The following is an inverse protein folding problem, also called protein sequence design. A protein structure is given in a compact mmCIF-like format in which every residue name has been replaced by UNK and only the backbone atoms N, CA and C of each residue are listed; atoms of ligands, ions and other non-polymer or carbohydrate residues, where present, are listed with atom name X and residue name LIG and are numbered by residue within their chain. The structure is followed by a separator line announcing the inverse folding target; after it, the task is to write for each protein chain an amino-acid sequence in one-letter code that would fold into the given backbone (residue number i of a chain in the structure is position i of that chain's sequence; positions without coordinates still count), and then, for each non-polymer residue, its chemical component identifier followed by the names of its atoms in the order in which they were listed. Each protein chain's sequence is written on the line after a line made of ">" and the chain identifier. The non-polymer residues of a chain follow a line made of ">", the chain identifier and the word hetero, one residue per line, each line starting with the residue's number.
data_IF_416709399686
#
_entry.id   IF_416709399686
#
_cell.length_a   1.000
_cell.length_b   1.000
_cell.length_c   1.000
_cell.angle_alpha   90.00
_cell.angle_beta   90.00
_cell.angle_gamma   90.00
#
_symmetry.space_group_name_H-M   'P 1'
#
loop_
_entity.id
_entity.type
_entity.pdbx_description
1 polymer ?
#
# COMPACT_ATOMS: atom_id res chain seq x y z
N UNK A 1 -8.88 22.40 -40.19
CA UNK A 1 -7.76 21.83 -40.85
C UNK A 1 -6.64 22.60 -41.35
N UNK A 2 -5.35 21.87 -41.00
CA UNK A 2 -3.90 22.34 -41.06
C UNK A 2 -3.29 20.79 -41.62
N UNK A 3 -2.74 20.77 -42.03
CA UNK A 3 -1.99 20.15 -43.10
C UNK A 3 -0.33 20.43 -42.37
N UNK A 4 0.38 18.94 -42.08
CA UNK A 4 1.62 19.41 -41.67
C UNK A 4 2.80 18.27 -42.73
N UNK A 5 2.89 19.04 -43.59
CA UNK A 5 3.88 18.31 -44.76
C UNK A 5 5.39 17.33 -44.46
N UNK A 6 5.29 16.37 -45.05
CA UNK A 6 6.23 15.07 -44.80
C UNK A 6 7.17 15.68 -45.74
N UNK A 7 8.67 15.96 -45.23
CA UNK A 7 9.73 16.43 -45.50
C UNK A 7 10.53 15.09 -46.07
N UNK A 8 10.90 14.68 -47.11
CA UNK A 8 11.32 13.64 -48.09
C UNK A 8 12.79 13.86 -47.69
N UNK A 9 13.65 12.06 -47.80
CA UNK A 9 14.86 11.56 -47.53
C UNK A 9 15.54 12.03 -48.75
N UNK A 10 16.44 12.35 -49.26
CA UNK A 10 17.32 12.15 -50.32
C UNK A 10 18.46 11.17 -50.05
N UNK A 11 18.30 10.25 -51.02
CA UNK A 11 19.87 9.36 -51.11
C UNK A 11 20.89 9.92 -52.26
N UNK A 12 22.03 9.67 -51.74
CA UNK A 12 23.09 9.78 -53.02
C UNK A 12 24.17 8.89 -52.80
N UNK A 13 24.41 7.96 -53.49
CA UNK A 13 25.61 6.69 -53.61
C UNK A 13 26.53 7.62 -54.12
N UNK A 14 27.88 7.20 -53.99
CA UNK A 14 29.14 6.78 -54.93
C UNK A 14 29.92 5.72 -54.21
N UNK A 15 30.55 5.14 -55.12
CA UNK A 15 31.77 4.00 -54.71
C UNK A 15 32.97 4.80 -54.74
N UNK A 16 34.00 3.97 -54.09
CA UNK A 16 34.75 3.26 -54.92
C UNK A 16 35.90 2.60 -54.18
N UNK A 17 36.67 1.93 -54.47
CA UNK A 17 37.23 0.38 -53.48
C UNK A 17 38.88 1.12 -52.82
N UNK A 18 39.38 0.74 -51.96
CA UNK A 18 40.57 -0.14 -51.82
C UNK A 18 41.21 -0.64 -50.65
N UNK A 19 41.51 -1.76 -50.33
CA UNK A 19 41.93 -2.69 -49.22
C UNK A 19 43.02 -2.69 -48.18
N UNK A 20 42.84 -2.59 -47.20
CA UNK A 20 44.08 -2.64 -46.20
C UNK A 20 43.54 -2.81 -44.81
N UNK A 21 44.11 -3.85 -43.68
CA UNK A 21 44.20 -4.26 -42.38
C UNK A 21 44.53 -3.73 -41.51
N UNK A 22 44.39 -3.11 -40.63
CA UNK A 22 44.81 -2.34 -39.70
C UNK A 22 43.74 -1.68 -38.54
N UNK A 23 43.46 -1.89 -37.03
CA UNK A 23 43.90 -1.57 -35.52
C UNK A 23 42.35 -0.17 -35.47
N UNK A 24 41.96 -0.80 -34.34
CA UNK A 24 41.09 -0.09 -33.38
C UNK A 24 40.05 0.74 -33.47
N UNK A 25 39.13 0.57 -33.71
CA UNK A 25 37.95 1.99 -33.27
C UNK A 25 37.81 2.02 -31.96
N UNK A 26 37.98 3.05 -31.80
CA UNK A 26 37.39 3.58 -29.94
C UNK A 26 35.66 3.71 -29.91
N UNK A 27 35.23 2.71 -29.71
CA UNK A 27 34.00 2.69 -29.18
C UNK A 27 33.28 3.81 -28.28
N UNK A 28 33.10 5.06 -28.73
CA UNK A 28 32.43 5.41 -27.68
C UNK A 28 31.33 5.33 -26.86
N UNK A 29 31.19 5.10 -26.04
CA UNK A 29 30.12 4.59 -25.70
C UNK A 29 29.34 5.83 -24.94
N UNK A 30 28.38 6.17 -25.80
CA UNK A 30 27.23 7.52 -24.99
C UNK A 30 26.61 6.44 -23.84
N UNK A 31 27.20 6.83 -22.61
CA UNK A 31 26.48 6.19 -21.58
C UNK A 31 25.20 7.77 -21.35
N UNK A 32 24.18 7.10 -21.99
CA UNK A 32 22.96 8.08 -21.63
C UNK A 32 22.79 7.17 -20.15
N UNK A 33 23.43 8.52 -19.07
CA UNK A 33 22.93 8.61 -17.41
C UNK A 33 21.56 8.30 -17.73
N UNK A 34 20.72 6.77 -17.24
CA UNK A 34 19.82 6.89 -16.68
C UNK A 34 19.21 7.38 -15.34
N UNK A 35 18.82 8.17 -15.16
CA UNK A 35 18.35 8.60 -14.15
C UNK A 35 17.75 7.59 -12.98
N UNK A 36 18.66 7.92 -12.06
CA UNK A 36 18.04 6.58 -10.70
C UNK A 36 17.00 6.78 -10.20
N UNK A 37 15.62 7.01 -10.94
CA UNK A 37 14.56 7.17 -9.86
C UNK A 37 14.57 6.58 -9.25
N UNK A 38 14.39 7.86 -7.73
CA UNK A 38 14.48 7.10 -6.46
C UNK A 38 13.04 6.54 -6.16
N UNK A 39 13.41 5.29 -5.69
CA UNK A 39 12.56 4.28 -5.90
C UNK A 39 11.14 4.81 -4.79
N UNK A 40 10.61 5.50 -5.01
CA UNK A 40 9.37 5.66 -4.23
C UNK A 40 9.03 4.85 -2.92
N UNK A 41 8.73 5.08 -1.95
CA UNK A 41 8.61 4.24 -0.55
C UNK A 41 7.95 5.38 0.56
N UNK A 42 7.12 4.17 1.10
CA UNK A 42 5.82 4.60 1.37
C UNK A 42 6.57 4.97 2.75
N UNK A 43 5.81 6.50 3.24
CA UNK A 43 6.14 7.17 4.61
C UNK A 43 4.82 7.64 4.81
N UNK A 44 4.14 7.61 4.41
CA UNK A 44 2.93 7.82 4.92
C UNK A 44 1.88 7.17 4.65
N UNK A 45 0.23 7.06 5.34
CA UNK A 45 -1.11 6.67 4.64
C UNK A 45 -2.34 6.73 5.72
N UNK A 46 -3.06 6.95 4.70
CA UNK A 46 -4.89 7.07 5.19
C UNK A 46 -5.34 5.61 5.91
N UNK A 47 -5.63 5.73 6.72
CA UNK A 47 -6.56 4.95 7.60
C UNK A 47 -7.87 5.52 8.47
N UNK A 48 -8.37 4.18 9.07
CA UNK A 48 -9.38 4.23 9.84
C UNK A 48 -8.81 3.76 11.29
N UNK A 49 -9.20 4.36 11.92
CA UNK A 49 -8.43 4.34 13.48
C UNK A 49 -9.40 3.28 14.17
N UNK A 50 -9.34 2.14 14.95
CA UNK A 50 -10.32 1.62 15.51
C UNK A 50 -10.61 2.13 16.94
N UNK A 51 -11.90 2.50 17.34
CA UNK A 51 -12.13 3.11 18.28
C UNK A 51 -13.19 2.40 19.17
N UNK A 52 -13.68 1.99 18.46
CA UNK A 52 -14.66 0.40 19.27
C UNK A 52 -14.38 0.14 20.60
N UNK A 53 -14.67 0.39 21.52
CA UNK A 53 -14.31 -0.43 22.88
C UNK A 53 -14.18 -1.90 22.79
N UNK A 54 -15.25 -2.33 22.09
CA UNK A 54 -15.85 -3.81 21.76
C UNK A 54 -14.84 -4.65 21.45
N UNK A 55 -14.33 -3.73 19.88
CA UNK A 55 -13.10 -4.45 19.00
C UNK A 55 -11.96 -4.09 19.59
N UNK A 56 -11.65 -3.07 20.07
CA UNK A 56 -10.40 -3.17 21.01
C UNK A 56 -10.50 -4.05 22.17
N UNK A 57 -10.75 -4.55 22.82
CA UNK A 57 -10.95 -5.14 23.66
C UNK A 57 -10.69 -6.82 23.67
N UNK A 58 -11.57 -7.48 22.56
CA UNK A 58 -11.72 -8.57 21.53
C UNK A 58 -10.18 -8.66 20.95
N UNK A 59 -9.70 -7.77 20.40
CA UNK A 59 -8.62 -7.77 19.93
C UNK A 59 -7.51 -8.09 20.82
N UNK A 60 -7.34 -7.25 21.71
CA UNK A 60 -6.46 -7.65 22.95
C UNK A 60 -6.56 -8.99 23.53
N UNK A 61 -7.87 -9.58 23.79
CA UNK A 61 -7.75 -10.84 24.03
C UNK A 61 -7.20 -11.97 22.99
N UNK A 62 -7.53 -11.40 21.83
CA UNK A 62 -6.94 -12.68 20.40
C UNK A 62 -5.50 -12.75 20.63
N UNK A 63 -4.61 -11.35 20.69
CA UNK A 63 -3.67 -11.14 20.82
C UNK A 63 -3.10 -11.76 22.47
N UNK A 64 -3.26 -11.77 23.44
CA UNK A 64 -3.06 -12.21 24.79
C UNK A 64 -3.02 -13.87 24.58
N UNK A 65 -4.05 -14.63 24.18
CA UNK A 65 -4.21 -16.04 24.03
C UNK A 65 -2.98 -16.82 23.00
N UNK A 66 -2.84 -15.49 21.64
CA UNK A 66 -1.91 -16.00 20.82
C UNK A 66 -0.45 -16.06 21.36
N UNK A 67 -0.32 -14.83 22.42
CA UNK A 67 0.87 -14.80 23.32
C UNK A 67 1.32 -15.58 24.21
N UNK A 68 0.16 -16.04 25.10
CA UNK A 68 0.42 -17.38 26.04
C UNK A 68 0.48 -18.21 25.24
N UNK A 69 0.00 -18.81 23.83
CA UNK A 69 0.65 -19.86 23.48
C UNK A 69 2.28 -19.81 22.98
N UNK A 70 2.89 -18.87 22.46
CA UNK A 70 3.75 -18.24 21.93
C UNK A 70 4.30 -17.03 22.49
N UNK A 71 4.92 -17.04 23.35
CA UNK A 71 5.88 -15.84 24.09
C UNK A 71 6.34 -14.95 22.78
N UNK A 72 7.60 -15.37 21.52
CA UNK A 72 8.02 -14.93 20.98
C UNK A 72 7.31 -13.41 20.29
N UNK A 73 6.03 -13.89 19.64
CA UNK A 73 5.16 -13.02 18.97
C UNK A 73 4.71 -11.79 19.65
N UNK A 74 5.03 -11.58 20.98
CA UNK A 74 4.67 -10.35 21.67
C UNK A 74 5.20 -9.17 20.92
N UNK A 75 6.73 -9.75 20.61
CA UNK A 75 7.61 -8.15 19.73
C UNK A 75 6.79 -8.10 18.56
N UNK A 76 5.73 -8.89 17.68
CA UNK A 76 5.46 -8.74 16.51
C UNK A 76 3.73 -8.15 16.92
N UNK A 77 3.54 -8.10 17.87
CA UNK A 77 2.17 -7.36 18.22
C UNK A 77 2.01 -5.87 17.49
N UNK A 78 0.83 -5.77 16.96
CA UNK A 78 0.27 -4.45 16.85
C UNK A 78 -0.14 -3.81 18.25
N UNK A 79 0.51 -2.57 18.45
CA UNK A 79 -0.24 -1.65 19.44
C UNK A 79 -1.46 -1.84 19.72
N UNK A 80 -2.38 -2.03 20.65
CA UNK A 80 -4.31 -1.90 20.27
C UNK A 80 -4.38 -0.43 20.34
N UNK A 81 -3.30 0.47 20.69
CA UNK A 81 -3.83 1.84 20.50
C UNK A 81 -3.52 2.70 18.94
N UNK A 82 -2.87 1.61 18.32
CA UNK A 82 -2.37 1.60 16.51
C UNK A 82 -3.41 0.87 15.97
N UNK A 83 -4.42 0.56 16.57
CA UNK A 83 -5.39 -0.60 15.49
C UNK A 83 -5.66 0.19 14.52
N UNK A 84 -5.69 -0.29 13.28
CA UNK A 84 -6.83 0.93 12.10
C UNK A 84 -6.66 -0.47 10.83
N UNK A 85 -7.60 0.27 9.68
CA UNK A 85 -7.53 -0.26 8.23
C UNK A 85 -6.89 0.55 7.58
N UNK A 86 -5.79 0.16 6.94
CA UNK A 86 -5.45 1.11 5.98
C UNK A 86 -6.16 1.06 4.93
N UNK A 87 -6.48 2.53 4.32
CA UNK A 87 -6.72 2.75 2.70
C UNK A 87 -6.09 3.00 1.47
N UNK A 88 -5.03 3.38 2.11
CA UNK A 88 -4.06 4.18 0.87
C UNK A 88 -2.73 4.20 1.50
N UNK A 89 -1.53 3.72 0.73
CA UNK A 89 -0.25 4.17 1.08
C UNK A 89 0.06 5.08 0.21
N UNK A 90 1.13 6.11 0.74
CA UNK A 90 1.54 7.11 0.21
C UNK A 90 3.00 7.78 0.38
N UNK A 91 3.53 8.47 -0.08
CA UNK A 91 4.77 9.35 -0.07
C UNK A 91 4.52 10.86 0.30
N UNK A 92 4.90 10.98 1.14
CA UNK A 92 5.51 12.62 1.37
C UNK A 92 6.22 13.11 1.53
N UNK A 93 6.96 14.14 0.56
CA UNK A 93 8.29 14.32 0.29
C UNK A 93 8.86 15.86 1.08
N UNK A 94 7.75 16.51 1.43
CA UNK A 94 7.91 17.56 2.03
C UNK A 94 6.78 18.04 2.93
N UNK A 95 6.52 19.26 3.99
CA UNK A 95 6.17 19.56 4.26
C UNK A 95 4.55 20.35 2.96
N UNK A 96 5.28 20.80 2.04
CA UNK A 96 3.97 20.93 1.17
C UNK A 96 2.80 20.02 1.11
N UNK A 97 3.52 18.34 0.53
CA UNK A 97 2.85 17.23 1.31
C UNK A 97 2.28 17.04 2.00
N UNK A 98 2.81 17.38 2.60
CA UNK A 98 1.68 16.85 4.20
C UNK A 98 0.42 18.02 4.19
N UNK A 99 0.82 19.35 3.93
CA UNK A 99 -0.48 20.26 4.07
C UNK A 99 -0.97 19.89 3.00
N UNK A 100 -0.90 19.49 1.81
CA UNK A 100 -1.48 19.08 0.64
C UNK A 100 -2.45 18.04 1.03
N UNK A 101 -1.82 16.85 1.55
CA UNK A 101 -2.66 15.50 2.22
C UNK A 101 -3.56 15.96 3.20
N UNK A 102 -3.22 17.02 4.27
CA UNK A 102 -4.33 17.35 5.13
C UNK A 102 -5.57 18.08 4.54
N UNK A 103 -5.65 18.38 3.02
CA UNK A 103 -6.06 19.35 2.76
C UNK A 103 -7.24 18.48 2.01
N UNK A 104 -6.27 17.67 1.09
CA UNK A 104 -7.03 16.23 0.74
C UNK A 104 -7.94 15.79 1.39
N UNK A 105 -7.42 15.36 2.74
CA UNK A 105 -8.69 14.84 3.74
C UNK A 105 -9.57 15.45 4.11
N UNK A 106 -9.14 16.82 4.12
CA UNK A 106 -10.55 17.66 4.67
C UNK A 106 -12.03 17.75 3.17
N UNK A 107 -11.54 17.84 1.73
CA UNK A 107 -12.07 17.40 0.79
C UNK A 107 -12.63 16.36 0.92
N UNK A 108 -12.07 15.46 0.59
CA UNK A 108 -12.27 14.07 0.82
C UNK A 108 -13.92 13.69 2.04
N UNK A 109 -13.74 14.12 3.73
CA UNK A 109 -14.41 14.74 4.39
C UNK A 109 -15.94 15.28 3.50
N UNK A 110 -15.64 16.22 2.96
CA UNK A 110 -16.71 16.93 2.19
C UNK A 110 -17.21 15.86 1.20
N UNK A 111 -16.61 15.46 0.27
CA UNK A 111 -17.27 14.77 -0.73
C UNK A 111 -17.97 13.15 -0.18
N UNK A 112 -17.56 12.87 1.07
CA UNK A 112 -18.03 12.13 1.48
C UNK A 112 -19.55 12.25 1.77
N UNK A 113 -19.75 13.21 2.94
CA UNK A 113 -21.09 13.91 3.10
C UNK A 113 -21.66 14.26 1.96
N UNK A 114 -21.34 14.95 1.01
CA UNK A 114 -22.00 15.21 -0.32
C UNK A 114 -22.89 13.92 -0.79
N UNK A 115 -21.91 12.92 -0.72
CA UNK A 115 -22.57 11.35 -1.31
C UNK A 115 -23.76 11.11 -0.62
N UNK A 116 -23.52 10.95 0.75
CA UNK A 116 -24.93 10.61 1.57
C UNK A 116 -24.16 9.51 2.25
N UNK A 117 -22.83 8.96 2.47
CA UNK A 117 -22.54 7.81 3.27
C UNK A 117 -22.69 7.84 4.08
N UNK A 118 -23.83 7.08 4.88
CA UNK A 118 -23.63 6.57 6.57
C UNK A 118 -22.43 5.94 7.01
N UNK A 119 -22.16 6.70 8.26
CA UNK A 119 -20.65 5.55 9.31
C UNK A 119 -20.88 4.00 8.72
N UNK A 120 -20.20 3.10 7.92
CA UNK A 120 -20.43 1.89 8.15
C UNK A 120 -20.18 1.27 9.45
N UNK A 121 -20.71 0.02 9.90
CA UNK A 121 -20.63 -0.68 10.86
C UNK A 121 -19.79 -1.28 10.70
N UNK A 122 -18.81 -2.15 11.00
CA UNK A 122 -17.64 -2.37 10.53
C UNK A 122 -17.62 -3.90 11.35
N UNK A 123 -17.67 -4.72 11.18
CA UNK A 123 -17.86 -6.06 11.69
C UNK A 123 -16.65 -6.70 11.82
N UNK A 124 -15.82 -7.74 12.48
CA UNK A 124 -14.55 -8.07 12.42
C UNK A 124 -15.12 -9.99 12.50
N UNK A 125 -14.47 -11.18 11.39
CA UNK A 125 -14.76 -12.19 11.66
C UNK A 125 -13.67 -13.26 11.14
N UNK A 126 -12.51 -14.23 11.78
CA UNK A 126 -11.98 -15.11 11.37
C UNK A 126 -10.48 -14.76 11.35
N UNK A 127 -9.29 -15.71 11.54
CA UNK A 127 -8.24 -14.78 11.00
C UNK A 127 -7.91 -15.29 9.56
N UNK A 128 -6.87 -14.24 9.44
CA UNK A 128 -6.00 -14.56 7.71
C UNK A 128 -4.37 -13.97 7.88
N UNK A 129 -3.83 -14.40 6.81
CA UNK A 129 -2.32 -13.57 7.14
C UNK A 129 -2.25 -13.58 5.93
N UNK A 130 -0.91 -12.91 5.66
CA UNK A 130 -0.37 -12.73 4.38
C UNK A 130 1.12 -13.45 4.66
N UNK A 131 1.55 -14.14 3.76
CA UNK A 131 2.81 -14.78 4.07
C UNK A 131 3.38 -15.47 5.21
N UNK A 132 2.62 -15.58 6.12
CA UNK A 132 2.54 -15.94 7.35
C UNK A 132 3.24 -15.16 8.13
N UNK A 133 3.69 -13.78 7.70
CA UNK A 133 4.40 -12.75 8.14
C UNK A 133 2.90 -11.48 8.89
N UNK A 134 2.07 -11.57 8.44
CA UNK A 134 0.87 -10.50 8.81
C UNK A 134 0.02 -11.09 9.41
N UNK A 135 -0.51 -11.25 10.52
CA UNK A 135 -2.00 -11.94 11.01
C UNK A 135 -2.49 -11.36 11.43
N UNK A 136 -3.78 -11.00 10.70
CA UNK A 136 -5.12 -9.76 10.70
C UNK A 136 -6.44 -10.71 11.03
N UNK A 137 -7.35 -9.56 11.42
CA UNK A 137 -9.17 -10.29 11.10
C UNK A 137 -9.31 -9.57 9.94
N UNK A 138 -10.27 -10.15 9.55
CA UNK A 138 -11.42 -10.02 8.15
C UNK A 138 -12.19 -9.36 8.57
N UNK A 139 -12.94 -8.22 7.96
CA UNK A 139 -13.93 -7.55 8.05
C UNK A 139 -15.16 -8.60 7.27
N UNK A 140 -16.14 -8.71 8.40
CA UNK A 140 -17.59 -9.31 7.63
C UNK A 140 -17.87 -8.93 6.22
N UNK A 141 -17.95 -9.80 5.51
CA UNK A 141 -18.16 -9.30 3.60
C UNK A 141 -19.99 -8.98 4.08
N UNK A 142 -20.22 -7.81 4.21
CA UNK A 142 -22.24 -7.36 4.02
C UNK A 142 -21.49 -5.73 3.72
N UNK A 143 -23.20 -5.08 3.34
CA UNK A 143 -23.41 -3.67 3.43
C UNK A 143 -22.29 -2.74 3.30
N UNK A 144 -22.19 -3.16 4.73
CA UNK A 144 -21.16 -2.47 5.63
C UNK A 144 -19.54 -1.85 5.25
N UNK A 145 -19.51 -3.45 4.54
CA UNK A 145 -17.93 -3.17 3.52
C UNK A 145 -18.05 -2.69 3.03
N UNK A 146 -18.80 -2.92 1.76
CA UNK A 146 -19.22 -1.93 0.61
C UNK A 146 -19.34 -0.51 0.50
N UNK A 147 -19.89 0.45 1.74
CA UNK A 147 -19.98 1.43 1.99
C UNK A 147 -18.56 1.68 2.53
N UNK A 148 -17.73 1.21 3.07
CA UNK A 148 -16.38 1.52 3.55
C UNK A 148 -15.37 1.48 2.21
N UNK A 149 -15.59 0.32 1.15
CA UNK A 149 -14.79 0.54 0.07
C UNK A 149 -15.14 1.78 -0.86
N UNK A 150 -16.41 1.89 -0.54
CA UNK A 150 -16.46 3.32 -0.86
C UNK A 150 -16.23 4.25 -0.69
N UNK A 151 -16.15 4.83 0.50
CA UNK A 151 -15.55 5.35 1.14
C UNK A 151 -13.90 5.71 1.17
N UNK A 152 -13.49 4.95 0.77
CA UNK A 152 -12.34 4.40 0.54
C UNK A 152 -11.75 4.53 -1.04
N UNK A 153 -12.64 4.64 -1.73
CA UNK A 153 -12.50 4.82 -2.79
C UNK A 153 -12.71 6.87 -3.35
N UNK A 154 -13.51 7.28 -2.75
CA UNK A 154 -13.68 8.50 -2.29
C UNK A 154 -12.52 9.39 -1.98
N UNK A 155 -11.99 8.72 -1.25
CA UNK A 155 -10.41 9.15 -0.30
C UNK A 155 -9.29 9.58 -1.46
N UNK A 156 -9.68 8.08 -1.75
CA UNK A 156 -8.41 7.67 -3.15
C UNK A 156 -8.10 8.37 -4.15
N UNK A 157 -9.17 8.65 -5.15
CA UNK A 157 -9.50 9.94 -6.16
C UNK A 157 -9.07 11.23 -5.59
N UNK A 158 -9.77 11.42 -4.35
CA UNK A 158 -9.49 12.86 -3.61
C UNK A 158 -7.97 13.22 -3.55
N UNK A 159 -7.20 12.54 -3.09
CA UNK A 159 -5.69 12.23 -2.65
C UNK A 159 -5.06 12.82 -4.56
N UNK A 160 -5.76 11.31 -5.30
CA UNK A 160 -5.15 11.23 -6.59
C UNK A 160 -4.87 12.43 -7.54
N UNK A 161 -6.29 12.93 -7.53
CA UNK A 161 -6.63 14.22 -8.55
C UNK A 161 -6.12 15.47 -7.58
N UNK A 162 -5.57 15.62 -6.47
CA UNK A 162 -4.71 16.56 -5.96
C UNK A 162 -3.14 16.80 -5.79
N UNK A 163 -2.59 15.21 -6.74
CA UNK A 163 -1.11 14.64 -7.17
C UNK A 163 -0.68 14.12 -5.78
N UNK A 164 -1.38 13.27 -4.85
CA UNK A 164 -0.62 12.66 -3.86
C UNK A 164 -0.99 10.82 -4.59
N UNK A 165 0.07 10.57 -4.98
CA UNK A 165 -0.52 9.17 -5.80
C UNK A 165 -0.11 7.89 -4.73
N UNK A 166 -1.21 7.00 -4.90
CA UNK A 166 -0.81 5.99 -4.25
C UNK A 166 0.47 5.17 -5.09
N UNK A 167 1.27 4.21 -3.75
CA UNK A 167 2.10 3.08 -3.85
C UNK A 167 1.70 1.53 -4.17
N UNK A 168 0.62 1.63 -3.64
CA UNK A 168 -0.62 0.72 -4.01
C UNK A 168 -0.86 0.21 -5.45
N UNK A 169 -1.35 -0.17 -6.36
CA UNK A 169 -2.25 -0.47 -7.72
C UNK A 169 -2.88 -1.60 -7.15
N UNK A 170 -3.45 -2.25 -6.06
CA UNK A 170 -3.86 -3.74 -6.06
C UNK A 170 -5.56 -2.74 -5.41
N UNK A 171 -6.42 -3.92 -5.44
CA UNK A 171 -7.66 -3.57 -4.79
C UNK A 171 -7.37 -3.02 -3.28
N UNK A 172 -8.39 -2.03 -2.52
CA UNK A 172 -8.52 -2.63 -1.72
C UNK A 172 -8.81 -3.85 -0.35
N UNK A 173 -8.01 -4.54 -0.04
CA UNK A 173 -7.91 -5.29 0.86
C UNK A 173 -8.30 -4.87 2.37
N UNK A 174 -9.39 -4.52 3.21
CA UNK A 174 -9.46 -3.99 4.12
C UNK A 174 -9.33 -5.03 5.08
N UNK A 175 -8.11 -4.81 6.23
CA UNK A 175 -8.10 -5.98 7.15
C UNK A 175 -7.65 -5.02 8.06
N UNK A 176 -7.61 -5.62 9.69
CA UNK A 176 -7.46 -5.08 11.07
C UNK A 176 -6.12 -5.79 11.61
N UNK A 177 -4.91 -5.74 11.24
CA UNK A 177 -3.72 -6.30 11.83
C UNK A 177 -3.38 -6.72 13.15
N UNK A 178 -3.23 -7.53 13.96
CA UNK A 178 -3.14 -7.95 14.73
C UNK A 178 -1.16 -7.99 15.52
N UNK A 179 -0.81 -8.87 14.30
CA UNK A 179 0.83 -9.04 14.46
C UNK A 179 1.54 -8.92 13.17
N UNK A 180 2.93 -8.24 13.07
CA UNK A 180 3.46 -7.70 11.75
C UNK A 180 5.05 -8.15 12.42
N UNK A 181 5.57 -9.29 11.48
CA UNK A 181 6.81 -9.03 11.35
C UNK A 181 7.11 -8.49 10.41
N UNK A 182 7.86 -7.46 10.97
CA UNK A 182 8.93 -6.76 10.24
C UNK A 182 10.24 -7.12 9.41
N UNK A 183 10.55 -6.65 8.30
CA UNK A 183 11.77 -7.07 7.41
C UNK A 183 12.60 -6.23 8.17
N UNK A 184 14.12 -6.96 8.39
CA UNK A 184 15.16 -6.86 8.81
C UNK A 184 15.02 -6.53 10.68
N UNK A 185 13.71 -7.10 11.36
CA UNK A 185 13.97 -7.36 12.94
C UNK A 185 13.98 -8.72 13.15
N UNK A 186 14.81 -9.08 14.12
CA UNK A 186 15.55 -10.22 14.73
C UNK A 186 14.48 -10.65 16.11
N UNK A 187 13.68 -11.69 15.67
CA UNK A 187 12.51 -12.02 16.28
C UNK A 187 12.83 -13.26 16.95
N UNK A 188 14.21 -13.49 17.38
CA UNK A 188 14.41 -14.42 18.43
C UNK A 188 14.45 -15.37 17.17
N UNK A 189 14.22 -15.68 15.86
CA UNK A 189 14.44 -17.09 15.42
C UNK A 189 13.21 -17.10 14.45
N UNK A 190 11.92 -16.38 14.73
CA UNK A 190 11.08 -16.35 14.45
C UNK A 190 10.74 -15.45 13.07
N UNK A 191 10.88 -16.59 11.79
CA UNK A 191 10.62 -16.03 10.81
C UNK A 191 9.51 -15.92 9.89
N UNK A 192 8.16 -16.47 10.97
CA UNK A 192 7.17 -17.29 10.02
C UNK A 192 6.11 -17.15 11.42
N UNK A 193 4.73 -16.44 11.38
CA UNK A 193 3.65 -16.85 12.58
C UNK A 193 2.87 -18.08 11.72
N UNK A 194 2.54 -18.92 12.71
CA UNK A 194 2.36 -20.35 12.61
C UNK A 194 0.51 -20.44 11.95
N UNK A 195 0.59 -21.19 10.75
CA UNK A 195 -0.61 -20.95 9.65
C UNK A 195 -1.86 -21.88 10.72
N UNK A 196 -1.41 -22.45 11.77
CA UNK A 196 -2.42 -23.33 12.94
C UNK A 196 -2.98 -22.52 13.59
N UNK A 197 -2.81 -20.97 14.11
CA UNK A 197 -3.14 -20.24 14.51
C UNK A 197 -4.73 -19.97 13.97
N UNK A 198 -4.80 -20.19 12.88
CA UNK A 198 -6.16 -19.26 12.15
C UNK A 198 -7.33 -20.76 11.88
N UNK A 199 -7.20 -21.90 13.14
CA UNK A 199 -8.29 -22.55 13.10
C UNK A 199 -8.72 -22.58 14.45
N UNK A 200 -7.72 -21.71 15.15
CA UNK A 200 -8.67 -21.82 16.57
C UNK A 200 -9.94 -21.21 16.75
N UNK A 201 -10.99 -21.30 17.12
CA UNK A 201 -12.30 -21.15 17.19
C UNK A 201 -11.84 -19.53 18.22
N UNK A 202 -11.82 -18.29 17.59
CA UNK A 202 -11.07 -16.96 17.92
C UNK A 202 -12.62 -16.35 17.58
N UNK A 203 -13.43 -16.70 18.99
CA UNK A 203 -14.72 -15.45 19.34
C UNK A 203 -15.02 -15.32 18.07
N UNK A 204 -16.11 -15.76 17.34
CA UNK A 204 -16.77 -15.55 16.80
C UNK A 204 -17.91 -14.20 17.37
N UNK A 205 -17.37 -12.63 16.98
CA UNK A 205 -18.11 -11.67 17.29
C UNK A 205 -19.41 -11.06 16.67
N UNK A 206 -19.97 -11.38 17.33
CA UNK A 206 -21.46 -10.37 17.32
C UNK A 206 -21.56 -9.03 17.88
#
# INVERSE_FOLDING_TARGET
>A
MASFEKKKISTTKDQDLVTGPGKKALQVATETKKDKQQKERPNAFLAFRIMNQQIVHHAAEIQKEIIQSNPLLSQASVSIAKLHITLMVFELKNDEDKQRAQQCLIKACHRIRMAQLVPPQIRFAGLSNFNDRVLFMNPVNDAHLDVLKQIATICRETFEENGILRLDNRPLHPHLTLFQLKQGSVYEGLTKIDSRILNKEILKLN
#
